data_IF_887734781359
#
_entry.id   IF_887734781359
#
_cell.length_a   1.000
_cell.length_b   1.000
_cell.length_c   1.000
_cell.angle_alpha   90.00
_cell.angle_beta   90.00
_cell.angle_gamma   90.00
#
_symmetry.space_group_name_H-M   'P 1'
#
loop_
_entity.id
_entity.type
_entity.pdbx_description
1 polymer ?
#
# COMPACT_ATOMS: atom_id res chain seq x y z
N UNK A 1 0.98 -28.21 -5.74
CA UNK A 1 -0.10 -27.87 -6.39
C UNK A 1 0.00 -26.35 -5.98
N UNK A 2 0.23 -25.58 -6.97
CA UNK A 2 -0.18 -23.92 -7.20
C UNK A 2 -1.36 -23.50 -6.71
N UNK A 3 -1.67 -23.18 -5.65
CA UNK A 3 -2.88 -22.38 -5.41
C UNK A 3 -2.21 -20.99 -5.89
N UNK A 4 -3.25 -20.75 -6.78
CA UNK A 4 -3.08 -19.53 -7.67
C UNK A 4 -4.04 -18.77 -7.00
N UNK A 5 -3.82 -17.49 -6.51
CA UNK A 5 -4.31 -16.50 -6.02
C UNK A 5 -4.13 -15.33 -6.97
N UNK A 6 -5.12 -14.55 -8.02
CA UNK A 6 -4.63 -14.27 -8.62
C UNK A 6 -5.73 -12.71 -8.05
N UNK A 7 -4.95 -11.75 -8.31
CA UNK A 7 -5.65 -10.32 -8.10
C UNK A 7 -5.21 -9.90 -9.16
N UNK A 8 -6.34 -9.10 -9.83
CA UNK A 8 -6.79 -8.34 -11.38
C UNK A 8 -6.69 -6.72 -11.02
N UNK A 9 -5.93 -6.46 -11.18
CA UNK A 9 -6.24 -4.43 -11.40
C UNK A 9 -7.36 -4.06 -11.76
N UNK A 10 -8.05 -3.04 -11.20
CA UNK A 10 -9.07 -1.93 -11.87
C UNK A 10 -8.69 -1.32 -12.55
N UNK A 11 -9.21 -1.05 -13.84
CA UNK A 11 -8.60 0.07 -14.74
C UNK A 11 -9.17 1.12 -13.78
N UNK A 12 -8.02 2.26 -14.13
CA UNK A 12 -7.81 3.51 -13.26
C UNK A 12 -8.08 3.53 -11.80
N UNK A 13 -7.57 2.26 -11.18
CA UNK A 13 -7.17 2.55 -9.59
C UNK A 13 -5.91 2.63 -9.68
N UNK A 14 -4.73 2.96 -10.24
CA UNK A 14 -3.43 2.67 -9.64
C UNK A 14 -3.52 4.34 -9.13
N UNK A 15 -2.59 4.11 -8.38
CA UNK A 15 -2.18 5.49 -7.23
C UNK A 15 -0.73 5.60 -7.15
N UNK A 16 0.15 6.28 -7.09
CA UNK A 16 1.63 6.54 -6.76
C UNK A 16 1.99 7.56 -6.28
N UNK A 17 2.91 7.52 -5.45
CA UNK A 17 3.26 8.29 -4.58
C UNK A 17 5.28 8.23 -4.66
N UNK A 18 6.01 9.49 -4.95
CA UNK A 18 6.59 9.72 -3.97
C UNK A 18 7.07 9.15 -3.02
N UNK A 19 8.10 8.41 -2.76
CA UNK A 19 8.46 7.66 -1.31
C UNK A 19 9.84 8.60 -1.04
N UNK A 20 9.71 9.64 0.20
CA UNK A 20 11.05 10.61 0.81
C UNK A 20 10.92 10.65 2.18
N UNK A 21 11.81 11.77 2.86
CA UNK A 21 12.10 11.20 3.98
C UNK A 21 11.01 12.07 4.54
N UNK A 22 10.40 12.59 3.84
CA UNK A 22 8.74 13.35 4.29
C UNK A 22 7.85 12.05 4.42
N UNK A 23 7.19 11.93 5.35
CA UNK A 23 5.84 10.71 4.90
C UNK A 23 4.59 11.61 4.04
N UNK A 24 4.07 11.00 3.34
CA UNK A 24 3.08 11.58 2.43
C UNK A 24 1.78 10.03 2.39
N UNK A 25 0.72 10.60 2.36
CA UNK A 25 -0.82 9.77 2.14
C UNK A 25 -0.79 9.66 0.34
N UNK A 26 -1.17 8.24 0.33
CA UNK A 26 -1.52 7.92 -1.18
C UNK A 26 -3.05 8.93 -1.01
N UNK A 27 -3.48 9.49 -2.34
CA UNK A 27 -4.43 10.35 -2.41
C UNK A 27 -5.57 8.94 -2.60
N UNK A 28 -6.21 7.90 -2.63
CA UNK A 28 -7.14 7.15 -2.38
C UNK A 28 -7.55 6.70 -1.45
N UNK A 29 -8.62 6.67 -1.07
CA UNK A 29 -9.17 6.58 0.33
C UNK A 29 -10.17 5.23 0.08
N UNK A 30 -9.36 4.47 1.43
CA UNK A 30 -10.05 2.79 0.86
C UNK A 30 -10.91 2.52 0.92
N UNK A 31 -12.13 1.98 0.35
CA UNK A 31 -13.01 1.02 0.71
C UNK A 31 -13.11 -0.21 2.05
N UNK A 32 -14.00 -0.21 2.56
CA UNK A 32 -14.42 -1.56 3.78
C UNK A 32 -14.10 -2.99 2.76
N UNK A 33 -13.40 -3.67 3.08
CA UNK A 33 -13.45 -4.92 2.09
C UNK A 33 -12.79 -5.49 0.99
N UNK A 34 -12.09 -3.46 0.35
CA UNK A 34 -11.53 -4.11 -0.60
C UNK A 34 -10.15 -4.39 -0.50
N UNK A 35 -9.40 -4.72 -1.82
CA UNK A 35 -7.83 -5.09 -1.87
C UNK A 35 -7.11 -4.10 -2.40
N UNK A 36 -6.13 -3.79 -1.77
CA UNK A 36 -5.17 -3.26 -3.01
C UNK A 36 -3.78 -3.68 -2.47
N UNK A 37 -3.51 -3.77 -3.39
CA UNK A 37 -1.40 -4.21 -3.39
C UNK A 37 -0.66 -3.16 -3.95
N UNK A 38 0.26 -3.06 -2.71
CA UNK A 38 0.79 -2.31 -2.71
C UNK A 38 2.85 -2.41 -2.83
N UNK A 39 2.98 -1.75 -3.83
CA UNK A 39 5.08 -2.03 -4.30
C UNK A 39 5.29 -1.01 -4.13
N UNK A 40 6.73 -1.15 -3.78
CA UNK A 40 7.40 -0.05 -3.59
C UNK A 40 8.90 -0.15 -4.04
N UNK A 41 9.81 0.53 -5.23
CA UNK A 41 11.23 0.21 -5.20
C UNK A 41 11.98 0.14 -4.03
N UNK A 42 12.14 0.76 -3.18
CA UNK A 42 12.82 0.69 -2.12
C UNK A 42 12.06 0.68 -0.77
N UNK A 43 12.92 -0.06 0.05
CA UNK A 43 12.39 -0.07 1.38
C UNK A 43 11.89 1.41 1.98
N UNK A 44 10.42 0.66 2.86
CA UNK A 44 9.53 1.96 3.59
C UNK A 44 8.84 1.24 4.67
N UNK A 45 8.22 2.44 5.22
CA UNK A 45 7.52 1.81 6.44
C UNK A 45 5.73 2.70 6.05
N UNK A 46 4.79 1.79 6.36
CA UNK A 46 3.72 2.23 5.88
C UNK A 46 2.77 1.77 7.17
N UNK A 47 1.60 2.72 7.17
CA UNK A 47 0.81 3.08 8.14
C UNK A 47 -0.89 3.07 7.76
N UNK A 48 -1.72 2.49 7.77
CA UNK A 48 -3.16 2.44 7.37
C UNK A 48 -3.80 3.22 8.67
N UNK A 49 -4.99 3.67 8.12
CA UNK A 49 -5.64 4.68 9.53
C UNK A 49 -6.06 5.61 8.61
N UNK A 50 -7.43 6.76 9.61
CA UNK A 50 -7.99 7.87 9.29
C UNK A 50 -6.99 8.70 9.28
N UNK A 51 -6.81 9.91 8.78
CA UNK A 51 -6.25 11.09 8.40
C UNK A 51 -6.48 11.84 9.28
N UNK A 52 -5.73 12.46 10.10
CA UNK A 52 -3.98 12.78 9.70
C UNK A 52 -3.19 11.23 9.97
N UNK A 53 -2.57 11.36 9.42
CA UNK A 53 -1.69 9.88 9.57
C UNK A 53 -0.55 9.71 9.30
N UNK A 54 0.80 9.25 9.96
CA UNK A 54 2.21 9.77 9.33
C UNK A 54 2.59 8.31 9.45
N UNK A 55 3.51 7.87 8.84
CA UNK A 55 4.09 6.67 8.88
C UNK A 55 5.45 6.99 9.55
N UNK A 56 5.62 5.88 10.27
CA UNK A 56 7.41 6.20 10.80
C UNK A 56 8.33 5.23 11.31
N UNK A 57 9.34 5.12 11.04
CA UNK A 57 10.16 4.14 11.25
C UNK A 57 10.04 3.71 13.24
N UNK A 58 9.82 4.86 13.76
CA UNK A 58 9.39 4.52 15.49
C UNK A 58 8.25 3.97 16.23
N UNK A 59 7.14 4.34 15.22
CA UNK A 59 5.67 3.97 15.71
C UNK A 59 5.05 3.32 15.41
N UNK A 60 5.90 1.84 14.94
CA UNK A 60 4.64 0.61 14.84
C UNK A 60 4.51 0.40 13.42
N UNK A 61 4.83 1.55 12.23
CA UNK A 61 4.51 1.48 10.90
C UNK A 61 5.17 -0.02 10.40
N UNK A 62 4.47 -0.54 9.64
CA UNK A 62 4.96 -1.77 8.88
C UNK A 62 6.03 -1.65 8.17
N UNK A 63 7.25 -2.24 8.37
CA UNK A 63 8.59 -2.30 7.47
C UNK A 63 7.95 -3.07 6.09
N UNK A 64 8.23 -2.82 4.96
CA UNK A 64 8.22 -3.31 3.38
C UNK A 64 9.48 -3.35 3.05
N UNK A 65 10.00 -4.22 2.46
CA UNK A 65 11.36 -4.26 1.99
C UNK A 65 11.42 -3.70 0.30
N UNK A 66 12.58 -3.43 -0.51
CA UNK A 66 12.27 -3.03 -2.24
C UNK A 66 11.46 -4.20 -2.53
N UNK A 67 11.13 -3.86 -3.64
CA UNK A 67 10.50 -4.88 -4.57
C UNK A 67 9.54 -5.70 -3.85
N UNK A 68 9.12 -6.13 -2.63
CA UNK A 68 7.94 -6.75 -1.93
C UNK A 68 6.50 -6.39 -2.38
N UNK A 69 5.79 -7.14 -2.87
CA UNK A 69 4.25 -7.16 -3.28
C UNK A 69 3.57 -7.04 -1.32
N UNK A 70 2.70 -6.03 -1.07
CA UNK A 70 2.04 -6.07 -0.14
C UNK A 70 0.63 -6.09 -0.62
N UNK A 71 -0.50 -6.92 -0.07
CA UNK A 71 -1.68 -7.10 -0.17
C UNK A 71 -2.47 -6.26 1.05
N UNK A 72 -3.38 -5.48 0.81
CA UNK A 72 -3.99 -5.05 2.08
C UNK A 72 -5.16 -4.58 1.82
N UNK A 73 -6.05 -4.90 2.72
CA UNK A 73 -7.12 -5.32 2.84
C UNK A 73 -8.23 -3.82 3.64
N UNK A 74 -8.44 -3.03 2.47
CA UNK A 74 -8.71 -1.67 3.17
C UNK A 74 -9.97 -1.35 4.30
N UNK A 75 -9.62 -0.61 4.99
CA UNK A 75 -10.32 -0.26 6.07
C UNK A 75 -11.20 1.16 5.62
N UNK A 76 -12.95 1.21 6.31
CA UNK A 76 -13.89 2.12 5.45
C UNK A 76 -13.13 3.63 5.65
N UNK A 77 -12.84 4.75 4.27
CA UNK A 77 -12.18 5.62 4.98
C UNK A 77 -11.09 5.88 5.21
N UNK A 78 -10.10 4.74 5.25
CA UNK A 78 -8.80 5.13 5.74
C UNK A 78 -7.68 5.74 4.35
N UNK A 79 -7.05 5.73 5.06
CA UNK A 79 -5.52 5.96 3.83
C UNK A 79 -4.35 5.51 3.94
N UNK A 80 -3.80 5.41 3.48
CA UNK A 80 -2.52 4.71 3.15
C UNK A 80 -1.38 5.20 3.66
N UNK A 81 -0.26 5.52 4.28
CA UNK A 81 0.55 6.63 4.68
C UNK A 81 2.12 5.74 4.26
N UNK A 82 2.98 6.68 3.67
CA UNK A 82 4.18 6.00 3.61
C UNK A 82 5.44 6.84 3.86
N UNK A 83 6.99 6.09 4.06
CA UNK A 83 7.46 7.11 4.58
C UNK A 83 9.19 6.28 4.12
N UNK A 84 10.06 6.96 3.32
CA UNK A 84 11.35 5.62 3.32
C UNK A 84 12.06 5.56 4.27
N UNK A 85 12.64 4.36 3.88
CA UNK A 85 13.65 3.93 5.30
C UNK A 85 14.82 4.07 5.10
N UNK A 86 15.89 4.50 4.04
CA UNK A 86 16.72 5.34 3.65
C UNK A 86 17.16 5.86 1.96
N UNK A 87 16.27 5.32 1.27
CA UNK A 87 16.75 6.10 -0.07
C UNK A 87 15.25 6.38 -0.72
N UNK A 88 14.89 7.73 -1.54
CA UNK A 88 13.94 8.02 -2.21
C UNK A 88 13.38 7.56 -3.04
N UNK A 89 12.33 6.91 -3.54
CA UNK A 89 12.13 6.09 -4.47
C UNK A 89 10.72 5.97 -4.85
N UNK A 90 9.57 5.38 -5.50
CA UNK A 90 8.39 5.44 -6.10
C UNK A 90 7.50 4.31 -5.12
N UNK A 91 6.52 4.36 -5.15
CA UNK A 91 5.49 2.94 -4.36
C UNK A 91 4.10 3.18 -5.22
N UNK A 92 3.57 2.55 -5.40
CA UNK A 92 2.28 2.06 -6.44
C UNK A 92 1.50 1.36 -5.32
N UNK A 93 0.17 1.88 -5.69
CA UNK A 93 -1.15 1.27 -4.51
C UNK A 93 -2.24 1.17 -5.67
N UNK A 94 -2.29 -0.15 -5.86
CA UNK A 94 -3.47 -1.06 -7.08
C UNK A 94 -4.54 -1.06 -6.03
N UNK A 95 -5.61 -0.95 -6.59
CA UNK A 95 -6.53 -1.73 -6.18
C UNK A 95 -6.93 -3.19 -7.02
N UNK A 96 -7.34 -3.92 -6.23
CA UNK A 96 -7.33 -5.30 -7.03
C UNK A 96 -8.83 -6.02 -6.53
N UNK A 97 -8.81 -7.03 -7.97
CA UNK A 97 -10.54 -7.80 -7.43
C UNK A 97 -9.57 -8.86 -6.87
N UNK A 98 -10.10 -9.70 -5.66
CA UNK A 98 -9.56 -10.62 -5.16
C UNK A 98 -10.62 -11.48 -6.33
N UNK A 99 -9.46 -12.87 -6.79
CA UNK A 99 -10.50 -13.82 -7.64
C UNK A 99 -11.51 -14.70 -6.92
N UNK A 100 -12.13 -15.53 -7.83
CA UNK A 100 -12.94 -16.43 -6.84
C UNK A 100 -12.00 -17.82 -6.58
N UNK A 101 -12.01 -18.27 -5.12
CA UNK A 101 -11.36 -19.24 -4.87
C UNK A 101 -12.50 -20.32 -5.12
N UNK A 102 -11.81 -21.11 -6.03
CA UNK A 102 -12.45 -22.42 -6.36
C UNK A 102 -11.85 -23.63 -5.49
#
# INVERSE_FOLDING_TARGET
MAWNTHYVPLAGSSDYKAVASAETDFDTTMAAGEYYLLTCDVDCFIKQGAAPLAASAADGSMFVPAGMAVLIEGALGAKLSIIRSNVDGIATLQRVVKPHTL
#
